data_IF_528024069776
#
_entry.id   IF_528024069776
#
_cell.length_a   1.000
_cell.length_b   1.000
_cell.length_c   1.000
_cell.angle_alpha   90.00
_cell.angle_beta   90.00
_cell.angle_gamma   90.00
#
_symmetry.space_group_name_H-M   'P 1'
#
loop_
_entity.id
_entity.type
_entity.pdbx_description
1 polymer ?
#
# COMPACT_ATOMS: atom_id res chain seq x y z
N UNK A 1 24.44 10.39 5.47
CA UNK A 1 24.45 9.54 4.40
C UNK A 1 23.14 8.76 4.27
N UNK A 2 22.79 8.99 2.53
CA UNK A 2 21.48 8.42 2.49
C UNK A 2 21.65 6.67 2.45
N UNK A 3 20.21 6.36 3.05
CA UNK A 3 20.27 4.71 2.82
C UNK A 3 20.95 3.92 2.02
N UNK A 4 21.54 3.38 1.77
CA UNK A 4 21.75 2.21 0.43
C UNK A 4 20.68 1.33 0.40
N UNK A 5 19.97 1.36 -0.41
CA UNK A 5 18.95 0.89 -0.83
C UNK A 5 18.74 -0.67 -1.18
N UNK A 6 20.26 -1.50 -1.83
CA UNK A 6 20.96 -2.19 -2.34
C UNK A 6 21.50 -2.52 -1.18
N UNK A 7 21.95 -2.16 -0.08
CA UNK A 7 22.58 -2.98 0.97
C UNK A 7 21.73 -4.87 1.54
N UNK A 8 22.03 -5.36 1.83
CA UNK A 8 21.87 -6.59 2.48
C UNK A 8 22.47 -6.22 4.41
N UNK A 9 21.33 -6.51 4.94
CA UNK A 9 21.27 -6.50 6.26
C UNK A 9 20.68 -7.34 6.84
N UNK A 10 21.01 -7.89 8.07
CA UNK A 10 19.70 -7.98 8.71
C UNK A 10 18.41 -7.29 9.05
N UNK A 11 17.03 -7.96 8.46
CA UNK A 11 15.84 -6.96 8.39
C UNK A 11 15.46 -7.05 10.13
N UNK A 12 15.01 -5.39 10.17
CA UNK A 12 14.13 -5.23 11.33
C UNK A 12 12.88 -5.42 10.87
N UNK A 13 11.51 -5.83 10.97
CA UNK A 13 10.09 -6.02 11.38
C UNK A 13 9.66 -5.25 12.26
N UNK A 14 8.99 -3.97 11.63
CA UNK A 14 7.92 -3.45 12.96
C UNK A 14 7.79 -3.96 14.00
N UNK A 15 6.84 -5.52 13.25
CA UNK A 15 6.03 -6.37 14.02
C UNK A 15 6.84 -7.74 13.94
N UNK A 16 7.71 -7.84 15.32
CA UNK A 16 8.54 -9.44 15.55
C UNK A 16 7.50 -10.40 15.71
N UNK A 17 8.35 -11.83 14.50
CA UNK A 17 8.05 -12.76 14.22
C UNK A 17 8.32 -14.29 15.74
N UNK A 18 9.24 -13.42 16.72
CA UNK A 18 9.81 -14.47 17.45
C UNK A 18 8.50 -14.71 18.58
N UNK A 19 6.92 -14.75 18.35
CA UNK A 19 6.32 -14.95 19.50
C UNK A 19 4.80 -15.17 18.20
N UNK A 20 4.15 -15.84 19.29
CA UNK A 20 2.30 -16.37 18.52
C UNK A 20 1.87 -15.07 18.08
N UNK A 21 1.41 -15.08 16.89
CA UNK A 21 0.95 -14.73 16.01
C UNK A 21 -0.77 -14.72 15.75
N UNK A 22 -2.05 -13.80 16.01
CA UNK A 22 -3.07 -14.41 15.64
C UNK A 22 -3.46 -13.23 14.20
N UNK A 23 -3.50 -14.50 13.59
CA UNK A 23 -3.73 -14.00 12.04
C UNK A 23 -5.81 -13.51 11.84
N UNK A 24 -6.58 -13.92 13.07
CA UNK A 24 -7.83 -13.71 12.69
C UNK A 24 -8.39 -11.86 13.23
N UNK A 25 -6.51 -11.45 13.90
CA UNK A 25 -7.31 -9.68 13.77
C UNK A 25 -7.01 -9.10 12.81
N UNK A 26 -6.93 -7.67 13.07
CA UNK A 26 -6.46 -6.84 12.58
C UNK A 26 -4.89 -7.01 12.57
N UNK A 27 -3.95 -6.50 11.60
CA UNK A 27 -2.65 -7.13 12.17
C UNK A 27 -1.95 -6.00 13.53
N UNK A 28 -2.51 -5.03 13.50
CA UNK A 28 -1.81 -3.59 14.49
C UNK A 28 -2.34 -4.72 15.48
N UNK A 29 -3.05 -5.73 15.72
CA UNK A 29 -3.30 -5.97 17.18
C UNK A 29 -2.40 -7.00 17.55
N UNK A 30 -1.40 -7.48 16.70
CA UNK A 30 -0.57 -8.79 17.23
C UNK A 30 0.91 -7.54 17.61
N UNK A 31 0.74 -6.09 17.92
CA UNK A 31 1.48 -5.39 18.72
C UNK A 31 1.36 -5.35 19.86
N UNK A 32 2.91 -4.95 20.67
CA UNK A 32 2.49 -4.63 22.21
C UNK A 32 2.77 -3.40 21.81
N UNK A 33 2.68 -3.12 23.68
CA UNK A 33 2.56 -1.34 23.43
C UNK A 33 4.65 -0.81 23.45
N UNK A 34 5.15 -2.02 23.76
CA UNK A 34 6.72 -1.54 23.88
C UNK A 34 7.13 -1.61 21.96
N UNK A 35 6.25 -2.32 21.23
CA UNK A 35 6.56 -2.27 19.77
C UNK A 35 5.91 -1.22 18.98
N UNK A 36 4.66 -0.91 19.64
CA UNK A 36 4.25 0.58 19.35
C UNK A 36 4.64 1.61 19.52
N UNK A 37 5.49 1.87 20.67
CA UNK A 37 6.30 3.06 20.96
C UNK A 37 7.53 2.62 20.08
N UNK A 38 8.21 1.94 19.98
CA UNK A 38 9.27 1.80 19.44
C UNK A 38 8.94 2.18 17.68
N UNK A 39 8.15 1.58 17.35
CA UNK A 39 7.73 2.12 15.66
C UNK A 39 7.29 3.41 15.50
N UNK A 40 6.68 4.04 16.59
CA UNK A 40 6.45 5.52 16.19
C UNK A 40 7.45 6.19 16.74
N UNK A 41 8.58 5.93 17.36
CA UNK A 41 10.34 6.54 17.65
C UNK A 41 10.68 6.35 16.28
N UNK A 42 10.66 5.85 15.79
CA UNK A 42 10.90 5.16 14.40
C UNK A 42 10.82 6.07 13.31
N UNK A 43 9.80 6.41 13.08
CA UNK A 43 8.49 6.58 12.21
C UNK A 43 8.86 8.67 12.16
N UNK A 44 9.14 8.86 13.85
CA UNK A 44 9.20 10.20 13.68
C UNK A 44 10.74 10.46 13.89
N UNK A 45 11.17 10.68 15.16
CA UNK A 45 12.67 10.87 15.56
C UNK A 45 13.67 10.13 14.51
N UNK A 46 13.38 8.91 14.08
CA UNK A 46 14.16 8.12 13.78
C UNK A 46 14.54 8.99 11.99
N UNK A 47 13.35 9.03 11.29
CA UNK A 47 13.23 9.64 10.27
C UNK A 47 14.12 10.73 9.77
N UNK A 48 14.61 11.38 10.57
CA UNK A 48 15.48 12.42 10.75
C UNK A 48 17.10 12.00 10.27
N UNK A 49 17.57 10.71 10.45
CA UNK A 49 18.35 10.06 10.48
C UNK A 49 19.06 9.20 9.13
N UNK A 50 19.58 8.37 9.43
CA UNK A 50 19.78 7.27 8.43
C UNK A 50 20.23 6.13 9.03
N UNK A 51 19.46 5.99 10.43
CA UNK A 51 19.64 4.58 11.65
C UNK A 51 18.12 4.35 11.76
N UNK A 52 18.16 3.25 12.59
CA UNK A 52 16.76 2.84 13.25
C UNK A 52 16.35 1.85 12.28
N UNK A 53 15.16 1.31 12.61
CA UNK A 53 14.89 -0.03 11.59
C UNK A 53 14.71 0.20 10.36
N UNK A 54 14.42 1.47 10.12
CA UNK A 54 13.69 1.51 8.38
C UNK A 54 15.54 1.39 7.37
N UNK A 55 16.34 1.33 8.06
CA UNK A 55 18.30 1.59 7.87
C UNK A 55 18.24 0.31 6.66
N UNK A 56 17.08 -0.81 7.54
CA UNK A 56 17.16 -2.27 6.91
C UNK A 56 15.97 -2.30 5.81
N UNK A 57 15.22 -1.24 5.93
CA UNK A 57 14.17 -1.84 4.91
C UNK A 57 14.43 -1.53 3.20
N UNK A 58 15.32 -2.35 2.66
CA UNK A 58 15.62 -2.23 1.72
C UNK A 58 15.47 -2.90 0.86
N UNK A 59 15.72 -2.52 -0.60
CA UNK A 59 15.25 -3.38 -1.80
C UNK A 59 15.88 -4.64 -1.70
N UNK A 60 16.68 -4.68 -1.97
CA UNK A 60 17.31 -6.37 -1.07
C UNK A 60 17.19 -6.64 -0.23
N UNK A 61 16.88 -6.45 1.11
CA UNK A 61 16.21 -7.27 1.98
C UNK A 61 14.59 -7.60 1.35
N UNK A 62 14.01 -6.94 0.99
CA UNK A 62 12.54 -6.97 0.54
C UNK A 62 12.83 -8.56 -0.63
N UNK A 63 13.63 -7.93 -1.77
CA UNK A 63 14.02 -9.17 -2.74
C UNK A 63 14.82 -10.24 -1.75
N UNK A 64 14.98 -10.43 -0.66
CA UNK A 64 15.36 -11.66 -0.39
C UNK A 64 14.44 -12.54 0.28
N UNK A 65 13.74 -11.85 1.83
CA UNK A 65 11.70 -12.34 1.81
C UNK A 65 11.08 -12.61 0.69
N UNK A 66 10.94 -12.03 -0.77
CA UNK A 66 10.40 -12.33 -1.82
C UNK A 66 10.61 -13.75 -1.81
N UNK A 67 12.02 -13.88 -2.61
CA UNK A 67 12.52 -15.32 -3.14
C UNK A 67 11.97 -16.12 -1.60
N UNK A 68 12.52 -16.23 -0.58
CA UNK A 68 11.39 -16.88 0.30
C UNK A 68 10.32 -17.84 0.58
N UNK A 69 9.91 -16.53 -0.32
CA UNK A 69 8.21 -16.63 -0.27
C UNK A 69 7.71 -17.54 -1.34
N UNK A 70 8.39 -17.35 -2.79
CA UNK A 70 8.14 -17.32 -4.37
C UNK A 70 7.08 -16.14 -4.70
N UNK A 71 7.40 -14.84 -4.04
CA UNK A 71 6.92 -13.17 -4.56
C UNK A 71 7.90 -13.12 -5.74
N UNK A 72 7.00 -13.18 -6.84
CA UNK A 72 8.10 -12.82 -8.19
C UNK A 72 7.93 -11.22 -8.57
N UNK A 73 6.82 -10.68 -7.87
CA UNK A 73 6.78 -9.07 -7.95
C UNK A 73 6.20 -8.37 -6.68
N UNK A 74 7.33 -7.55 -6.74
CA UNK A 74 6.54 -6.34 -5.79
C UNK A 74 6.47 -4.90 -6.00
N UNK A 75 5.62 -4.47 -5.68
CA UNK A 75 5.07 -2.87 -6.04
C UNK A 75 5.57 -1.98 -4.56
N UNK A 76 6.25 -1.03 -5.30
CA UNK A 76 6.70 -0.06 -4.34
C UNK A 76 5.97 1.04 -3.76
N UNK A 77 6.06 1.49 -2.73
CA UNK A 77 4.76 2.77 -2.64
C UNK A 77 5.04 3.51 -1.46
N UNK A 78 5.85 4.59 -2.69
CA UNK A 78 6.66 5.52 -1.62
C UNK A 78 6.08 7.30 -1.13
N UNK A 79 5.99 7.76 -0.48
CA UNK A 79 5.21 8.72 0.13
C UNK A 79 6.21 9.86 0.03
N UNK A 80 5.50 10.98 -0.88
CA UNK A 80 6.35 12.31 -0.88
C UNK A 80 5.64 13.52 -0.34
N UNK A 81 6.58 14.46 0.60
CA UNK A 81 6.03 15.55 1.19
C UNK A 81 5.75 16.65 -0.13
N UNK A 82 5.00 17.83 0.34
CA UNK A 82 5.08 18.88 -0.63
C UNK A 82 6.32 19.37 -1.28
N UNK A 83 7.26 19.60 -0.09
CA UNK A 83 8.45 20.04 -0.33
C UNK A 83 9.78 19.35 -0.25
N UNK A 84 10.74 18.98 -0.60
CA UNK A 84 12.18 18.39 -0.51
C UNK A 84 11.54 16.82 0.04
N UNK A 85 11.00 16.18 -0.78
CA UNK A 85 10.96 14.78 -0.88
C UNK A 85 11.13 14.09 -2.34
N UNK A 86 12.43 13.49 -2.39
CA UNK A 86 12.40 12.41 -3.10
C UNK A 86 12.15 11.11 -3.01
N UNK A 87 11.32 10.66 -2.55
CA UNK A 87 10.77 9.17 -1.97
C UNK A 87 11.07 8.44 -3.32
N UNK A 88 9.61 9.19 -3.91
CA UNK A 88 9.19 8.92 -5.91
C UNK A 88 10.34 8.49 -6.17
N UNK A 89 10.96 9.91 -6.88
CA UNK A 89 12.22 9.47 -7.54
C UNK A 89 13.37 8.00 -6.67
N UNK A 90 13.60 8.62 -5.94
CA UNK A 90 14.53 6.81 -4.92
C UNK A 90 13.33 5.48 -5.36
N UNK A 91 12.49 5.02 -5.22
CA UNK A 91 11.57 4.07 -5.53
C UNK A 91 11.64 3.69 -7.08
N UNK A 92 11.45 4.81 -8.02
CA UNK A 92 11.90 4.41 -9.35
C UNK A 92 12.88 4.11 -9.53
N UNK A 93 13.96 4.84 -9.28
CA UNK A 93 15.68 5.09 -9.48
C UNK A 93 15.76 3.22 -8.63
N UNK A 94 14.98 2.54 -7.88
CA UNK A 94 15.03 1.00 -7.61
C UNK A 94 14.39 0.18 -8.40
N UNK A 95 13.56 0.61 -8.68
CA UNK A 95 12.80 -0.34 -9.98
C UNK A 95 13.30 -0.25 -11.06
N UNK A 96 13.73 0.43 -11.58
CA UNK A 96 14.70 0.99 -12.87
C UNK A 96 15.68 -0.43 -13.10
N UNK A 97 16.13 -0.91 -11.86
CA UNK A 97 17.23 -1.68 -11.62
C UNK A 97 17.15 -2.80 -11.36
N UNK A 98 15.64 -3.11 -11.31
CA UNK A 98 15.18 -4.57 -11.09
C UNK A 98 14.08 -5.17 -12.02
N UNK A 99 14.15 -6.44 -11.87
CA UNK A 99 13.24 -6.95 -13.28
C UNK A 99 12.20 -7.73 -12.21
N UNK A 100 12.04 -7.41 -10.78
CA UNK A 100 10.88 -8.01 -9.75
C UNK A 100 10.57 -7.14 -8.84
N UNK A 101 10.84 -6.11 -8.97
CA UNK A 101 10.21 -4.52 -8.46
C UNK A 101 9.86 -3.50 -9.53
N UNK A 102 9.11 -3.12 -8.76
CA UNK A 102 7.82 -2.10 -9.80
C UNK A 102 7.71 -1.37 -8.75
N UNK A 103 7.15 0.22 -9.04
CA UNK A 103 7.19 1.15 -8.37
C UNK A 103 5.68 2.31 -8.78
N UNK A 104 4.91 2.45 -7.54
CA UNK A 104 4.42 3.64 -7.65
C UNK A 104 5.02 5.04 -7.73
N UNK A 105 4.27 5.75 -8.41
CA UNK A 105 4.98 7.08 -7.72
C UNK A 105 3.92 7.67 -6.52
N UNK A 106 4.68 9.04 -6.30
CA UNK A 106 3.75 9.78 -5.42
C UNK A 106 3.89 11.42 -5.23
N UNK A 107 2.84 12.06 -5.60
CA UNK A 107 2.45 13.69 -5.76
C UNK A 107 1.54 14.10 -4.40
N UNK A 108 2.38 14.94 -3.93
CA UNK A 108 1.47 15.72 -3.14
C UNK A 108 0.35 16.67 -3.72
N UNK A 109 -0.37 16.75 -3.09
CA UNK A 109 -1.79 17.57 -4.09
C UNK A 109 -0.98 19.39 -3.95
N UNK A 110 -0.63 19.79 -3.03
CA UNK A 110 0.02 21.19 -2.82
C UNK A 110 1.89 21.46 -3.37
N UNK A 111 2.34 20.22 -3.86
CA UNK A 111 3.63 20.26 -4.75
C UNK A 111 3.50 21.29 -5.70
N UNK A 112 4.70 21.65 -5.65
CA UNK A 112 5.01 22.93 -7.02
C UNK A 112 4.82 21.84 -8.36
N UNK A 113 4.33 21.85 -9.57
CA UNK A 113 4.14 21.62 -11.16
C UNK A 113 3.69 19.73 -10.83
N UNK A 114 2.46 19.66 -10.07
CA UNK A 114 1.90 18.45 -10.08
C UNK A 114 1.65 17.48 -11.27
N UNK A 115 1.50 18.24 -12.18
CA UNK A 115 1.21 17.38 -13.45
C UNK A 115 2.45 17.17 -13.96
N UNK A 116 3.49 18.25 -14.44
CA UNK A 116 4.88 17.36 -14.40
C UNK A 116 5.84 16.47 -13.97
N UNK A 117 5.64 16.39 -12.38
CA UNK A 117 5.82 15.20 -11.69
C UNK A 117 5.46 14.01 -11.80
N UNK A 118 3.95 13.88 -12.43
CA UNK A 118 3.08 13.20 -12.74
C UNK A 118 3.63 12.45 -14.37
N UNK A 119 3.83 13.20 -15.10
CA UNK A 119 4.49 13.04 -16.38
C UNK A 119 5.65 12.81 -16.06
N UNK A 120 6.72 13.00 -15.76
CA UNK A 120 8.04 12.77 -15.45
C UNK A 120 7.94 10.95 -14.42
N UNK A 121 7.47 10.91 -13.58
CA UNK A 121 6.97 9.55 -12.75
C UNK A 121 6.59 8.48 -13.88
N UNK A 122 5.38 9.07 -14.61
CA UNK A 122 5.06 7.95 -15.86
C UNK A 122 5.81 7.69 -16.25
N UNK A 123 6.71 8.14 -17.17
CA UNK A 123 8.01 8.05 -17.90
C UNK A 123 9.12 7.30 -17.47
N UNK A 124 9.29 7.50 -16.20
CA UNK A 124 10.25 6.93 -15.34
C UNK A 124 9.84 5.23 -15.15
N UNK A 125 8.33 5.15 -15.32
CA UNK A 125 7.96 3.29 -15.33
C UNK A 125 7.22 3.47 -14.09
N UNK A 126 6.33 4.72 -13.54
CA UNK A 126 6.05 4.53 -12.33
C UNK A 126 4.19 3.59 -13.15
N UNK A 127 3.60 2.61 -12.11
CA UNK A 127 2.53 2.08 -12.28
C UNK A 127 0.95 2.50 -11.86
N UNK A 128 1.11 3.84 -11.00
CA UNK A 128 0.20 4.05 -10.32
C UNK A 128 0.63 5.31 -9.54
N UNK A 129 0.09 6.24 -8.54
CA UNK A 129 0.19 6.92 -7.42
C UNK A 129 -0.21 6.48 -6.20
N UNK A 130 0.32 6.50 -5.33
CA UNK A 130 0.68 6.24 -3.98
C UNK A 130 -0.02 7.12 -2.52
N UNK A 131 -1.14 7.33 -2.83
CA UNK A 131 -1.73 8.76 -1.87
C UNK A 131 -1.86 8.38 -0.43
N UNK A 132 -1.34 8.84 0.79
CA UNK A 132 -1.39 8.80 1.97
C UNK A 132 -2.19 10.30 2.59
N UNK A 133 -3.42 10.42 2.84
CA UNK A 133 -4.00 11.70 3.52
C UNK A 133 -3.21 11.29 5.03
N UNK A 134 -2.99 10.53 5.62
CA UNK A 134 -2.96 10.63 7.03
C UNK A 134 -1.21 11.32 6.98
N UNK A 135 -0.56 10.62 6.47
CA UNK A 135 1.01 11.45 6.29
C UNK A 135 1.32 12.50 5.61
N UNK A 136 0.37 12.60 4.43
CA UNK A 136 1.00 14.08 3.59
C UNK A 136 -0.42 15.36 4.18
N UNK A 137 -0.79 15.01 5.46
CA UNK A 137 -1.75 15.42 6.07
C UNK A 137 -2.57 16.71 5.23
N UNK A 138 -3.16 15.73 4.49
CA UNK A 138 -4.42 15.82 3.28
C UNK A 138 -5.45 15.66 3.07
N UNK A 139 -6.94 16.52 3.07
CA UNK A 139 -8.25 15.82 3.10
C UNK A 139 -8.20 15.27 1.22
N UNK A 140 -8.61 13.85 1.07
CA UNK A 140 -8.76 13.38 0.26
C UNK A 140 -9.35 13.66 -0.43
N UNK A 141 -10.75 14.14 0.10
CA UNK A 141 -11.93 15.11 -0.60
C UNK A 141 -11.44 16.41 -1.17
N UNK A 142 -10.41 16.75 -0.93
CA UNK A 142 -10.79 18.48 -0.64
C UNK A 142 -10.02 18.98 -2.19
N UNK A 143 -10.11 20.31 -2.94
CA UNK A 143 -10.33 20.53 -3.61
C UNK A 143 -8.92 20.17 -4.97
N UNK A 144 -7.73 20.00 -3.98
CA UNK A 144 -6.56 19.84 -4.53
C UNK A 144 -6.18 18.08 -4.70
N UNK A 145 -6.68 17.60 -3.95
CA UNK A 145 -6.76 16.23 -4.37
C UNK A 145 -7.63 15.54 -4.99
N UNK A 146 -8.84 16.45 -5.38
CA UNK A 146 -9.76 15.95 -6.31
C UNK A 146 -9.03 16.41 -8.38
N UNK A 147 -8.39 17.71 -7.69
CA UNK A 147 -7.77 17.72 -8.92
C UNK A 147 -6.38 16.78 -9.56
N UNK A 148 -5.81 16.33 -8.46
CA UNK A 148 -4.79 15.32 -8.78
C UNK A 148 -5.41 14.10 -9.24
N UNK A 149 -6.26 13.34 -8.57
CA UNK A 149 -7.16 12.64 -9.45
C UNK A 149 -7.51 12.43 -10.67
N UNK A 150 -8.10 13.77 -11.00
CA UNK A 150 -8.11 13.67 -12.44
C UNK A 150 -6.74 13.78 -13.32
N UNK A 151 -6.17 14.41 -12.91
CA UNK A 151 -4.84 14.24 -13.95
C UNK A 151 -4.04 13.32 -13.61
N UNK A 152 -4.34 12.10 -12.78
CA UNK A 152 -4.25 10.42 -12.42
C UNK A 152 -4.91 9.68 -13.57
N UNK A 153 -6.13 10.23 -13.60
CA UNK A 153 -7.32 9.30 -14.58
C UNK A 153 -6.68 9.83 -15.92
N UNK A 154 -6.36 10.76 -16.15
CA UNK A 154 -6.16 11.24 -17.60
C UNK A 154 -5.35 10.78 -18.43
N UNK A 155 -4.22 10.03 -17.35
CA UNK A 155 -2.60 9.43 -17.35
C UNK A 155 -2.75 7.84 -17.53
N UNK A 156 -3.89 7.29 -17.16
CA UNK A 156 -4.38 6.01 -16.70
C UNK A 156 -3.09 5.20 -15.60
N UNK A 157 -3.46 6.21 -14.59
CA UNK A 157 -2.54 5.98 -13.38
C UNK A 157 -3.45 5.56 -11.85
N UNK A 158 -3.48 4.14 -12.12
CA UNK A 158 -4.50 3.94 -10.78
C UNK A 158 -4.15 4.85 -9.50
N UNK A 159 -4.76 5.22 -8.24
CA UNK A 159 -4.40 5.39 -7.37
C UNK A 159 -4.19 4.80 -6.07
N UNK A 160 -3.37 4.53 -5.64
CA UNK A 160 -3.69 3.38 -4.25
C UNK A 160 -3.83 4.62 -2.35
N UNK A 161 -4.93 4.10 -2.33
CA UNK A 161 -4.82 4.82 -0.97
C UNK A 161 -4.59 4.13 0.44
N UNK A 162 -3.46 4.69 1.08
CA UNK A 162 -3.80 4.52 2.56
C UNK A 162 -5.32 4.99 3.07
N UNK A 163 -6.42 4.32 3.49
CA UNK A 163 -7.23 4.51 4.00
C UNK A 163 -7.88 3.66 5.18
N UNK A 164 -8.88 3.85 5.96
CA UNK A 164 -9.41 3.49 7.33
C UNK A 164 -8.55 3.64 8.31
N UNK A 165 -9.13 4.05 9.40
CA UNK A 165 -8.24 3.69 10.71
C UNK A 165 -7.65 2.76 10.66
N UNK A 166 -6.28 2.74 11.60
CA UNK A 166 -5.77 1.72 11.88
C UNK A 166 -5.55 1.44 13.13
N UNK A 167 -6.22 2.65 13.79
CA UNK A 167 -6.27 2.27 15.71
C UNK A 167 -5.15 3.09 16.21
N UNK A 168 -3.61 3.37 15.67
CA UNK A 168 -2.51 3.79 16.24
C UNK A 168 -2.35 4.89 15.86
N UNK A 169 -3.06 5.86 14.76
CA UNK A 169 -2.80 7.43 14.57
C UNK A 169 -3.25 8.17 14.99
N UNK A 170 -2.49 9.50 15.32
CA UNK A 170 -3.00 10.32 15.88
C UNK A 170 -4.31 11.25 15.64
N UNK A 171 -5.01 11.88 16.48
CA UNK A 171 -6.28 12.64 16.30
C UNK A 171 -6.71 13.16 14.76
N UNK A 172 -5.61 13.72 14.18
CA UNK A 172 -6.15 14.36 13.10
C UNK A 172 -5.86 13.53 11.67
N UNK A 173 -4.79 11.94 11.68
CA UNK A 173 -4.67 10.44 11.00
C UNK A 173 -5.69 10.06 11.17
N UNK A 174 -6.78 10.10 11.87
CA UNK A 174 -7.81 9.11 12.24
C UNK A 174 -8.77 9.36 11.34
N UNK A 175 -8.72 11.25 11.58
CA UNK A 175 -9.91 12.56 11.04
C UNK A 175 -9.73 12.04 9.26
N UNK A 176 -8.54 11.85 8.97
CA UNK A 176 -7.90 12.04 7.43
C UNK A 176 -8.29 10.89 6.63
N UNK A 177 -8.17 9.27 8.22
CA UNK A 177 -8.07 8.33 7.38
C UNK A 177 -9.81 7.33 6.86
N UNK A 178 -10.61 8.43 7.68
CA UNK A 178 -12.23 7.94 7.64
C UNK A 178 -12.73 8.15 6.33
N UNK A 179 -13.17 6.48 5.85
CA UNK A 179 -13.71 6.22 4.64
C UNK A 179 -14.73 7.00 4.26
N UNK A 180 -15.67 7.87 4.84
CA UNK A 180 -16.58 8.70 4.35
C UNK A 180 -15.97 9.96 3.28
N UNK A 181 -14.47 9.92 3.64
CA UNK A 181 -13.43 10.99 2.78
C UNK A 181 -13.39 10.10 1.51
N UNK A 182 -13.52 9.15 1.34
CA UNK A 182 -13.24 8.42 -0.18
C UNK A 182 -14.35 8.58 -1.03
N UNK A 183 -15.32 8.12 -0.60
CA UNK A 183 -16.72 8.10 -1.64
C UNK A 183 -17.05 9.36 -2.71
N UNK A 184 -16.46 10.72 -2.16
CA UNK A 184 -16.55 12.12 -3.37
C UNK A 184 -15.60 11.83 -4.13
N UNK A 185 -14.46 11.21 -3.45
CA UNK A 185 -13.11 11.05 -4.88
C UNK A 185 -13.70 9.86 -6.06
N UNK A 186 -13.42 8.61 -5.26
CA UNK A 186 -14.50 7.79 -6.04
C UNK A 186 -15.45 7.96 -6.95
N UNK A 187 -16.50 8.48 -6.58
CA UNK A 187 -18.40 8.55 -7.09
C UNK A 187 -17.72 10.08 -7.97
N UNK A 188 -16.83 10.80 -7.85
CA UNK A 188 -16.63 12.19 -8.69
C UNK A 188 -15.68 12.34 -10.04
N UNK A 189 -14.75 11.06 -9.78
CA UNK A 189 -13.70 11.06 -10.73
C UNK A 189 -13.73 9.50 -11.23
N UNK A 190 -14.99 8.69 -11.58
CA UNK A 190 -15.10 7.32 -12.23
C UNK A 190 -14.22 6.74 -13.32
N UNK A 191 -13.18 7.72 -14.10
CA UNK A 191 -12.58 7.28 -14.68
C UNK A 191 -11.04 7.24 -14.52
N UNK A 192 -10.76 7.30 -13.02
CA UNK A 192 -9.79 6.95 -12.49
C UNK A 192 -10.21 5.39 -11.80
N UNK A 193 -9.03 4.62 -11.79
CA UNK A 193 -8.99 3.42 -11.06
C UNK A 193 -8.57 3.60 -9.21
N UNK A 194 -9.66 3.25 -8.39
CA UNK A 194 -8.85 3.71 -7.02
C UNK A 194 -8.75 2.23 -6.27
N UNK A 195 -7.64 1.85 -5.56
CA UNK A 195 -7.52 0.91 -4.97
C UNK A 195 -7.38 1.57 -3.12
N UNK A 196 -8.49 0.34 -2.61
CA UNK A 196 -8.54 0.99 -1.31
C UNK A 196 -7.40 0.06 0.01
N UNK A 197 -6.33 0.61 0.20
CA UNK A 197 -5.37 -0.02 1.05
C UNK A 197 -5.81 -0.51 1.77
N UNK A 198 -5.10 -1.69 2.20
CA UNK A 198 -5.95 -2.37 3.71
C UNK A 198 -7.35 -2.79 3.57
N UNK A 199 -8.42 -2.65 2.47
CA UNK A 199 -9.46 -3.11 1.99
C UNK A 199 -10.32 -1.83 3.58
N UNK A 200 -10.06 -0.44 3.56
CA UNK A 200 -10.23 0.07 4.61
C UNK A 200 -9.99 -0.14 5.92
N UNK A 201 -8.98 -1.10 6.09
CA UNK A 201 -8.90 -1.56 7.66
C UNK A 201 -9.92 -1.56 8.90
N UNK A 202 -10.01 -0.74 9.57
CA UNK A 202 -11.00 -1.26 10.65
C UNK A 202 -12.35 -0.70 10.04
N UNK A 203 -12.55 0.01 8.99
CA UNK A 203 -13.63 0.05 8.37
C UNK A 203 -14.09 -0.45 7.03
N UNK A 204 -13.72 -1.86 7.47
CA UNK A 204 -13.48 -2.98 6.28
C UNK A 204 -15.18 -3.00 4.93
N UNK A 205 -16.28 -3.09 5.95
CA UNK A 205 -17.58 -2.77 5.62
C UNK A 205 -17.86 -1.95 4.75
N UNK A 206 -17.16 -0.12 4.62
CA UNK A 206 -17.31 0.45 4.36
C UNK A 206 -16.63 0.07 2.45
N UNK A 207 -15.49 -0.07 3.11
CA UNK A 207 -14.53 -0.47 1.85
C UNK A 207 -15.35 -1.27 0.78
N UNK A 208 -15.57 -2.56 1.60
CA UNK A 208 -16.13 -3.35 0.85
C UNK A 208 -17.67 -2.51 -0.17
N UNK A 209 -18.88 -2.35 0.60
CA UNK A 209 -19.56 -1.27 0.23
C UNK A 209 -19.58 -0.55 -1.14
N UNK A 210 -18.28 0.29 -1.38
CA UNK A 210 -17.70 1.08 -2.35
C UNK A 210 -17.48 0.30 -3.41
N UNK A 211 -16.69 -1.01 -3.20
CA UNK A 211 -16.10 -1.74 -4.17
C UNK A 211 -17.14 -2.91 -4.80
N UNK A 212 -18.42 -2.83 -4.35
CA UNK A 212 -19.71 -3.57 -4.71
C UNK A 212 -20.70 -2.23 -5.18
N UNK A 213 -20.71 -1.04 -5.34
CA UNK A 213 -21.27 -0.17 -5.82
C UNK A 213 -20.41 0.29 -6.72
N UNK A 214 -18.96 0.66 -6.57
CA UNK A 214 -18.45 1.54 -8.23
C UNK A 214 -17.53 0.52 -8.63
N UNK A 215 -17.50 0.59 -9.73
CA UNK A 215 -16.83 -0.26 -11.17
C UNK A 215 -15.43 -0.43 -11.21
N UNK A 216 -14.79 1.31 -10.83
CA UNK A 216 -13.21 1.51 -10.60
C UNK A 216 -12.72 1.76 -9.13
N UNK A 217 -13.22 0.57 -8.40
CA UNK A 217 -12.45 0.55 -6.83
C UNK A 217 -12.20 -0.84 -6.81
N UNK A 218 -10.84 -1.17 -6.55
CA UNK A 218 -10.37 -2.35 -5.59
C UNK A 218 -9.88 -2.51 -4.75
N UNK A 219 -10.28 -3.85 -4.15
CA UNK A 219 -9.69 -4.03 -2.66
C UNK A 219 -8.22 -4.86 -1.89
N UNK A 220 -7.37 -4.01 -1.40
CA UNK A 220 -6.14 -4.68 -1.28
C UNK A 220 -6.11 -5.18 0.38
N UNK A 221 -5.38 -6.59 0.23
CA UNK A 221 -5.89 -7.42 1.38
C UNK A 221 -4.79 -7.29 2.65
N UNK A 222 -4.14 -6.15 2.31
CA UNK A 222 -2.90 -6.03 3.78
C UNK A 222 -3.70 -6.10 5.02
N UNK A 223 -2.69 -6.38 6.09
CA UNK A 223 -3.17 -6.02 7.35
C UNK A 223 -4.34 -6.56 7.89
N UNK A 224 -5.70 -7.34 6.95
CA UNK A 224 -6.85 -7.15 7.27
C UNK A 224 -6.47 -8.94 8.05
N UNK A 225 -7.93 -9.07 8.82
CA UNK A 225 -7.94 -10.37 9.51
C UNK A 225 -8.29 -11.30 8.47
N UNK A 226 -7.71 -12.70 8.85
CA UNK A 226 -8.20 -13.92 7.98
C UNK A 226 -10.05 -14.32 7.74
N UNK A 227 -11.02 -13.64 8.67
CA UNK A 227 -12.26 -13.42 8.82
C UNK A 227 -12.42 -12.55 7.73
N UNK A 228 -11.88 -11.28 8.15
CA UNK A 228 -12.15 -10.68 6.69
C UNK A 228 -11.93 -10.19 5.68
N UNK A 229 -10.55 -11.31 5.22
CA UNK A 229 -10.42 -11.65 3.85
C UNK A 229 -10.99 -12.74 3.52
N UNK A 230 -11.90 -13.37 4.46
CA UNK A 230 -13.08 -14.63 3.64
C UNK A 230 -14.48 -13.76 3.68
N UNK A 231 -14.98 -12.82 3.90
CA UNK A 231 -15.35 -12.67 4.16
C UNK A 231 -15.92 -11.18 2.85
N UNK A 232 -14.26 -10.63 2.20
CA UNK A 232 -13.99 -10.09 1.38
C UNK A 232 -13.93 -10.39 0.07
N UNK A 233 -13.40 -12.23 -0.27
CA UNK A 233 -13.57 -12.77 -1.17
C UNK A 233 -15.05 -13.57 -1.89
N UNK A 234 -15.50 -13.36 -0.75
CA UNK A 234 -16.79 -13.74 -0.79
C UNK A 234 -17.95 -13.05 -1.65
N UNK A 235 -17.78 -11.18 -0.93
CA UNK A 235 -19.06 -10.42 -0.95
C UNK A 235 -18.16 -9.61 -1.91
N UNK A 236 -17.14 -9.31 -2.66
CA UNK A 236 -16.39 -8.57 -3.41
C UNK A 236 -16.05 -8.54 -4.52
N UNK A 237 -16.05 -8.11 -5.72
CA UNK A 237 -15.82 -8.74 -7.32
C UNK A 237 -14.39 -8.88 -6.93
N UNK A 238 -14.37 -10.33 -7.20
CA UNK A 238 -13.37 -11.39 -7.02
C UNK A 238 -11.90 -10.75 -8.27
N UNK A 239 -12.62 -10.42 -9.47
CA UNK A 239 -11.46 -9.49 -10.35
C UNK A 239 -11.13 -8.09 -9.82
N UNK A 240 -11.31 -7.65 -8.81
CA UNK A 240 -11.39 -6.37 -8.04
C UNK A 240 -10.44 -6.71 -6.78
N UNK A 241 -9.89 -7.48 -6.42
CA UNK A 241 -9.03 -7.90 -5.14
C UNK A 241 -7.51 -8.39 -5.32
N UNK A 242 -6.55 -7.41 -4.66
CA UNK A 242 -5.41 -7.84 -5.26
C UNK A 242 -4.81 -7.82 -3.65
N UNK A 243 -3.55 -8.93 -3.51
CA UNK A 243 -2.87 -9.40 -2.81
C UNK A 243 -1.87 -8.41 -2.57
N UNK A 244 -1.38 -7.71 -1.17
CA UNK A 244 -0.13 -6.98 -0.34
C UNK A 244 -0.40 -7.74 0.88
N UNK A 245 1.02 -7.00 1.41
CA UNK A 245 1.62 -7.46 2.80
C UNK A 245 2.02 -6.47 3.54
N UNK A 246 1.98 -4.90 2.90
CA UNK A 246 2.68 -3.70 3.81
C UNK A 246 3.71 -4.25 4.36
N UNK A 247 5.23 -4.76 3.57
CA UNK A 247 6.15 -4.79 4.33
C UNK A 247 6.46 -3.29 4.23
N UNK A 248 7.49 -3.07 4.85
CA UNK A 248 8.29 -4.24 6.05
C UNK A 248 7.34 -3.76 7.55
N UNK A 249 5.98 -3.21 7.58
CA UNK A 249 5.62 -3.22 9.20
C UNK A 249 5.21 -4.88 9.32
N UNK A 250 5.13 -5.59 8.12
CA UNK A 250 4.80 -7.31 8.73
C UNK A 250 5.65 -7.91 7.54
N UNK A 251 5.95 -9.08 8.00
CA UNK A 251 6.37 -10.34 7.23
C UNK A 251 5.16 -10.92 5.71
N UNK A 252 6.03 -10.88 4.91
CA UNK A 252 5.01 -10.98 4.00
C UNK A 252 4.13 -12.34 4.01
N UNK A 253 4.91 -13.34 4.80
CA UNK A 253 4.12 -14.71 4.38
C UNK A 253 2.91 -14.50 5.67
N UNK A 254 2.89 -13.23 6.48
CA UNK A 254 1.18 -13.23 7.23
C UNK A 254 0.32 -13.41 6.67
N UNK A 255 0.59 -12.33 5.13
CA UNK A 255 -0.82 -11.94 4.17
C UNK A 255 -0.81 -13.21 3.42
N UNK A 256 0.42 -14.03 2.70
CA UNK A 256 0.28 -15.03 2.03
C UNK A 256 -0.14 -16.38 2.61
N UNK A 257 0.16 -16.27 3.80
CA UNK A 257 -0.72 -17.49 4.70
C UNK A 257 -2.29 -17.11 4.73
N UNK A 258 -2.55 -16.25 4.82
CA UNK A 258 -4.47 -16.06 4.93
C UNK A 258 -4.77 -15.97 4.27
N UNK A 259 -4.58 -15.78 3.20
CA UNK A 259 -4.84 -15.76 1.76
C UNK A 259 -4.83 -17.43 1.11
N UNK A 260 -3.89 -17.79 1.29
CA UNK A 260 -3.44 -19.46 1.25
C UNK A 260 -4.84 -20.04 2.14
N UNK A 261 -4.96 -19.73 3.19
CA UNK A 261 -5.70 -20.06 4.16
C UNK A 261 -7.49 -20.29 3.70
N UNK A 262 -7.50 -18.86 2.86
CA UNK A 262 -9.26 -18.28 2.71
C UNK A 262 -9.45 -18.49 1.41
N UNK A 263 -8.61 -19.15 0.48
CA UNK A 263 -8.66 -19.95 -0.83
C UNK A 263 -8.73 -21.42 -0.78
N UNK A 264 -8.14 -22.21 0.52
CA UNK A 264 -8.24 -23.77 0.49
C UNK A 264 -9.73 -24.10 -0.40
N UNK A 265 -9.42 -25.12 -1.55
CA UNK A 265 -10.11 -25.77 -2.37
C UNK A 265 -10.38 -25.10 -3.59
N UNK A 266 -10.22 -23.49 -3.90
CA UNK A 266 -10.07 -22.99 -4.65
C UNK A 266 -8.86 -22.16 -5.28
N UNK A 267 -8.18 -22.64 -6.30
CA UNK A 267 -7.44 -22.53 -7.01
C UNK A 267 -7.46 -21.74 -7.81
N UNK A 268 -8.28 -21.17 -8.71
CA UNK A 268 -8.58 -20.48 -9.73
C UNK A 268 -8.95 -19.16 -9.04
N UNK A 269 -9.69 -18.62 -7.54
CA UNK A 269 -9.72 -17.42 -6.47
C UNK A 269 -7.96 -17.42 -6.31
N UNK A 270 -7.60 -18.60 -5.91
CA UNK A 270 -6.27 -18.01 -5.18
C UNK A 270 -5.42 -17.12 -6.26
N UNK A 271 -5.29 -17.87 -7.65
CA UNK A 271 -4.27 -17.18 -8.45
C UNK A 271 -5.11 -15.91 -8.96
N UNK A 272 -6.50 -16.03 -9.01
CA UNK A 272 -6.43 -14.52 -9.29
C UNK A 272 -6.52 -13.40 -8.15
N UNK A 273 -6.46 -13.16 -6.95
CA UNK A 273 -5.78 -12.55 -6.11
C UNK A 273 -4.57 -12.57 -5.55
N UNK A 274 -3.50 -13.49 -5.98
CA UNK A 274 -2.28 -13.17 -5.77
C UNK A 274 -1.58 -12.86 -6.80
N UNK A 275 -1.86 -12.85 -8.14
CA UNK A 275 -1.26 -12.22 -9.51
C UNK A 275 -1.95 -12.00 -10.37
N UNK A 276 -3.09 -12.65 -10.97
CA UNK A 276 -3.82 -11.99 -12.09
C UNK A 276 -4.57 -10.88 -12.03
N UNK A 277 -5.05 -10.49 -11.21
CA UNK A 277 -5.99 -9.37 -10.68
C UNK A 277 -5.05 -7.51 -10.97
N UNK A 278 -3.46 -8.08 -10.30
CA UNK A 278 -2.71 -7.23 -9.91
C UNK A 278 -1.93 -6.83 -11.73
N UNK A 279 -2.06 -8.02 -12.60
CA UNK A 279 -1.31 -8.34 -13.66
C UNK A 279 -2.08 -7.97 -15.15
N UNK A 280 -3.64 -8.25 -14.47
CA UNK A 280 -4.57 -6.81 -15.68
C UNK A 280 -4.60 -5.57 -15.58
N UNK A 281 -4.49 -5.41 -14.09
CA UNK A 281 -4.53 -3.79 -13.63
C UNK A 281 -3.64 -2.98 -13.97
N UNK A 282 -2.05 -3.75 -13.91
CA UNK A 282 -0.60 -3.23 -14.22
C UNK A 282 -0.13 -2.90 -15.95
N UNK A 283 -1.10 -3.95 -16.72
CA UNK A 283 -0.43 -4.35 -17.56
C UNK A 283 0.82 -5.60 -17.94
N UNK A 284 0.96 -6.24 -16.87
CA UNK A 284 1.72 -7.11 -16.71
C UNK A 284 1.28 -9.01 -17.10
N UNK A 285 2.36 -9.13 -17.82
CA UNK A 285 2.12 -10.58 -18.29
C UNK A 285 2.80 -11.58 -17.07
N UNK A 286 2.36 -12.48 -16.33
CA UNK A 286 2.77 -13.41 -15.50
C UNK A 286 2.73 -14.83 -16.20
N UNK A 287 4.33 -15.04 -16.25
CA UNK A 287 4.41 -16.78 -17.04
C UNK A 287 3.99 -17.60 -15.54
#
# INVERSE_FOLDING_TARGET
MPIDLWRRCPCELYLPLERKLDLDVYANLNYLESDLKGLKRDLTLGSLTSGGMRASHTAANLIHHMKELGIHASVLLPIDMPALSWNAEAYLGVASRSNVLLSYGSVHPHARHVEDKLDEQKKKGAKGIKFHPTAQVVKPDGARSMELYQLCAERDLPVLFHCGPVGIEPPLGRYLSQLKHYWMPIAKTPECTFILGHSGALQMEHALELAKTYPNVYLELASQSYSNIVRILAEAPQDRILFGTDWPFYHQSMGLAKVLLATEGQPELRKRVLYENAGQLLGLEFE
#
